data_IF_057852625641
#
_entry.id   IF_057852625641
#
_cell.length_a   1.000
_cell.length_b   1.000
_cell.length_c   1.000
_cell.angle_alpha   90.00
_cell.angle_beta   90.00
_cell.angle_gamma   90.00
#
_symmetry.space_group_name_H-M   'P 1'
#
loop_
_entity.id
_entity.type
_entity.pdbx_description
1 polymer ?
#
# COMPACT_ATOMS: atom_id res chain seq x y z
N UNK A 1 -19.26 1.12 24.31
CA UNK A 1 -19.37 1.71 23.26
C UNK A 1 -17.73 1.22 22.31
N UNK A 2 -18.28 0.70 21.18
CA UNK A 2 -17.25 0.22 20.11
C UNK A 2 -16.64 1.37 19.64
N UNK A 3 -15.54 1.89 19.87
CA UNK A 3 -14.30 2.91 19.14
C UNK A 3 -14.23 2.39 17.58
N UNK A 4 -14.29 3.17 16.55
CA UNK A 4 -14.18 2.94 15.39
C UNK A 4 -13.06 3.84 15.02
N UNK A 5 -11.49 3.30 14.25
CA UNK A 5 -10.78 3.88 13.80
C UNK A 5 -11.49 4.63 12.40
N UNK A 6 -10.72 5.61 11.88
CA UNK A 6 -11.45 6.40 10.76
C UNK A 6 -11.45 5.81 8.90
N UNK A 7 -10.66 4.57 9.37
CA UNK A 7 -10.70 3.77 8.16
C UNK A 7 -11.55 2.38 8.37
N UNK A 8 -12.37 2.52 9.57
CA UNK A 8 -13.55 1.81 9.45
C UNK A 8 -13.65 0.51 10.15
N UNK A 9 -12.05 0.03 10.89
CA UNK A 9 -11.79 -0.67 11.92
C UNK A 9 -11.86 -0.39 13.04
N UNK A 10 -12.52 -1.48 13.78
CA UNK A 10 -13.14 -1.49 14.88
C UNK A 10 -11.90 -1.35 16.37
N UNK A 11 -11.73 -0.94 17.13
CA UNK A 11 -10.82 -0.69 18.31
C UNK A 11 -11.25 -1.81 19.45
N UNK A 12 -9.76 -3.08 19.55
CA UNK A 12 -10.01 -3.85 20.25
C UNK A 12 -9.27 -3.66 21.77
N UNK A 13 -10.12 -3.64 22.51
CA UNK A 13 -9.92 -3.13 24.10
C UNK A 13 -8.80 -4.52 24.50
N UNK A 14 -9.25 -5.29 24.36
CA UNK A 14 -8.17 -6.77 24.69
C UNK A 14 -6.86 -6.90 24.17
N UNK A 15 -6.45 -6.04 23.75
CA UNK A 15 -4.91 -5.94 22.92
C UNK A 15 -3.93 -4.83 23.72
N UNK A 16 -4.38 -3.98 24.18
CA UNK A 16 -3.51 -3.46 25.31
C UNK A 16 -4.49 -2.85 26.82
N UNK A 17 -3.41 -4.27 27.36
CA UNK A 17 -3.44 -3.60 29.12
C UNK A 17 -2.67 -4.62 29.27
N UNK A 18 -1.10 -4.84 29.50
CA UNK A 18 -0.02 -5.15 30.12
C UNK A 18 -0.12 -4.55 31.62
N UNK A 19 -1.25 -4.77 32.46
CA UNK A 19 -1.23 -4.86 33.54
C UNK A 19 -1.36 -5.50 34.60
N UNK A 20 -1.15 -6.18 35.75
CA UNK A 20 -1.09 -7.17 36.14
C UNK A 20 -1.88 -7.15 37.57
N UNK A 21 -2.32 -8.26 38.13
CA UNK A 21 -3.51 -8.66 39.43
C UNK A 21 -4.78 -8.22 39.32
N UNK A 22 -5.61 -9.60 38.80
CA UNK A 22 -6.52 -10.19 39.54
C UNK A 22 -6.58 -11.48 39.47
N UNK A 23 -5.73 -12.28 40.59
CA UNK A 23 -5.25 -13.41 41.10
C UNK A 23 -7.08 -14.50 41.56
N UNK A 24 -7.37 -15.29 40.91
CA UNK A 24 -8.29 -16.23 41.43
C UNK A 24 -9.73 -16.03 41.29
N UNK A 25 -9.84 -16.97 40.20
CA UNK A 25 -11.13 -18.01 40.14
C UNK A 25 -11.31 -19.23 38.87
N UNK A 26 -10.44 -20.27 39.16
CA UNK A 26 -9.79 -21.28 38.42
C UNK A 26 -11.62 -22.24 38.83
N UNK A 27 -12.53 -22.00 37.51
CA UNK A 27 -13.16 -23.02 37.75
C UNK A 27 -12.97 -24.23 36.09
N UNK A 28 -12.42 -25.12 36.32
CA UNK A 28 -12.76 -26.28 35.60
C UNK A 28 -13.77 -26.40 34.92
N UNK A 29 -13.45 -25.67 34.05
CA UNK A 29 -14.85 -26.58 32.99
C UNK A 29 -14.01 -27.01 31.81
N UNK A 30 -13.63 -28.26 31.15
CA UNK A 30 -13.65 -28.57 29.75
C UNK A 30 -12.73 -28.14 28.71
N UNK A 31 -11.79 -28.12 29.00
CA UNK A 31 -11.16 -27.28 27.61
C UNK A 31 -11.44 -28.01 26.11
N UNK A 32 -12.74 -27.81 25.62
CA UNK A 32 -12.68 -28.23 24.16
C UNK A 32 -11.53 -27.31 23.49
N UNK A 33 -10.88 -28.25 22.86
CA UNK A 33 -9.74 -27.92 21.87
C UNK A 33 -10.64 -27.55 20.13
N UNK A 34 -12.05 -27.01 20.79
CA UNK A 34 -12.45 -25.99 19.41
C UNK A 34 -10.87 -25.44 18.90
N UNK A 35 -10.23 -26.04 17.86
CA UNK A 35 -9.29 -25.89 16.76
C UNK A 35 -9.79 -24.51 16.89
N UNK A 36 -8.81 -23.46 17.18
CA UNK A 36 -8.87 -22.19 16.83
C UNK A 36 -9.04 -22.11 15.29
N UNK A 37 -9.97 -21.08 15.00
CA UNK A 37 -10.11 -21.02 13.67
C UNK A 37 -9.56 -20.71 12.94
N UNK A 38 -8.74 -21.36 12.37
CA UNK A 38 -7.26 -20.99 11.33
C UNK A 38 -8.65 -19.94 10.35
N UNK A 39 -8.03 -18.63 10.76
CA UNK A 39 -8.39 -17.46 10.24
C UNK A 39 -7.81 -17.60 8.65
N UNK A 40 -8.53 -18.12 7.69
CA UNK A 40 -8.53 -18.11 6.51
C UNK A 40 -9.13 -17.31 5.52
N UNK A 41 -9.62 -16.01 6.61
CA UNK A 41 -10.14 -14.86 5.95
C UNK A 41 -9.08 -13.77 5.73
N UNK A 42 -7.96 -13.95 4.79
CA UNK A 42 -7.31 -12.95 4.63
C UNK A 42 -6.99 -13.31 3.22
N UNK A 43 -7.49 -14.54 2.11
CA UNK A 43 -8.02 -14.70 0.71
C UNK A 43 -8.91 -13.69 0.22
N UNK A 44 -8.41 -12.48 -0.29
CA UNK A 44 -9.24 -11.54 -1.12
C UNK A 44 -8.97 -10.31 -0.67
N UNK A 45 -8.01 -10.01 0.14
CA UNK A 45 -7.67 -8.91 0.07
C UNK A 45 -6.93 -8.30 -1.09
N UNK A 46 -7.67 -6.48 -1.48
CA UNK A 46 -6.79 -6.03 -2.33
C UNK A 46 -5.71 -5.80 -1.99
N UNK A 47 -4.60 -5.25 -3.51
CA UNK A 47 -3.10 -5.01 -3.39
C UNK A 47 -2.97 -3.67 -2.18
N UNK A 48 -3.97 -2.91 -2.58
CA UNK A 48 -3.60 -1.61 -1.28
C UNK A 48 -4.04 -2.18 0.02
N UNK A 49 -4.68 -2.93 0.63
CA UNK A 49 -5.01 -3.50 2.13
C UNK A 49 -3.60 -4.16 2.24
N UNK A 50 -3.41 -4.86 1.24
CA UNK A 50 -1.60 -5.72 1.76
C UNK A 50 -0.36 -4.68 1.75
N UNK A 51 -0.59 -3.76 1.00
CA UNK A 51 0.59 -2.76 1.34
C UNK A 51 0.28 -1.99 2.54
N UNK A 52 -0.70 -1.35 2.92
CA UNK A 52 -1.44 -1.01 4.06
C UNK A 52 -0.85 -1.74 5.44
N UNK A 53 -1.06 -2.86 5.32
CA UNK A 53 -0.71 -3.94 6.45
C UNK A 53 0.83 -4.11 6.21
N UNK A 54 1.89 -3.80 5.28
CA UNK A 54 3.12 -3.67 5.27
C UNK A 54 3.90 -2.44 5.81
N UNK A 55 2.91 -1.46 5.31
CA UNK A 55 3.60 -0.38 5.93
C UNK A 55 3.26 -0.02 7.66
N UNK A 56 2.16 -0.50 7.77
CA UNK A 56 1.84 -0.44 9.53
C UNK A 56 2.87 -0.92 9.76
N UNK A 57 3.28 -2.17 9.11
CA UNK A 57 4.65 -3.49 9.92
C UNK A 57 6.21 -2.36 9.97
N UNK A 58 6.17 -1.47 9.00
CA UNK A 58 7.61 -0.64 8.60
C UNK A 58 7.41 0.23 10.00
N UNK A 59 6.33 1.02 10.14
CA UNK A 59 6.48 1.85 11.04
C UNK A 59 6.64 1.85 12.62
N UNK A 60 5.60 0.71 12.32
CA UNK A 60 6.04 0.01 14.23
C UNK A 60 7.25 -0.66 14.70
N UNK A 61 7.90 -1.17 13.38
CA UNK A 61 9.34 -1.45 13.85
C UNK A 61 10.27 -0.30 13.70
N UNK A 62 10.07 0.67 12.80
CA UNK A 62 10.93 1.72 12.92
C UNK A 62 11.65 1.72 11.57
N UNK A 63 11.26 1.17 10.49
CA UNK A 63 12.27 0.29 9.09
C UNK A 63 11.77 1.83 8.52
N UNK A 64 11.10 1.58 8.13
CA UNK A 64 10.12 2.78 7.36
C UNK A 64 9.16 3.95 7.58
N UNK A 65 9.07 4.70 7.26
CA UNK A 65 7.56 5.94 6.95
C UNK A 65 6.81 5.74 6.15
N UNK A 66 6.34 5.23 6.11
CA UNK A 66 4.84 5.24 4.73
C UNK A 66 3.65 5.21 4.86
N UNK A 67 3.12 6.19 4.25
CA UNK A 67 1.44 6.45 3.85
C UNK A 67 0.91 6.44 2.72
N UNK A 68 -0.36 5.82 2.82
CA UNK A 68 -0.94 6.15 1.61
C UNK A 68 -1.50 7.59 1.58
N UNK A 69 -1.84 8.20 0.66
CA UNK A 69 -2.35 9.85 0.69
C UNK A 69 -3.80 9.88 0.65
N UNK A 70 -4.17 10.74 1.19
CA UNK A 70 -5.75 10.71 1.18
C UNK A 70 -6.56 10.69 -0.13
N UNK A 71 -7.63 10.50 -0.77
CA UNK A 71 -8.25 11.09 -1.66
C UNK A 71 -8.57 12.10 -1.69
N UNK A 72 -8.47 13.12 -2.76
CA UNK A 72 -8.08 14.23 -2.71
C UNK A 72 -9.14 14.89 -3.08
N UNK A 73 -10.25 15.90 -1.89
CA UNK A 73 -11.46 16.20 -1.69
C UNK A 73 -11.63 17.86 -1.77
N UNK A 74 -12.19 18.40 -2.27
CA UNK A 74 -12.65 20.22 -2.12
C UNK A 74 -13.94 19.93 -1.33
N UNK A 75 -13.91 20.71 -0.05
CA UNK A 75 -15.12 20.60 0.84
C UNK A 75 -15.38 22.10 0.50
N UNK A 76 -16.42 22.32 0.68
CA UNK A 76 -17.25 23.08 0.00
C UNK A 76 -18.21 23.72 1.03
N UNK A 77 -18.84 23.09 2.00
CA UNK A 77 -19.34 23.39 3.25
C UNK A 77 -19.01 22.67 4.66
N UNK A 78 -19.13 23.28 5.74
CA UNK A 78 -18.23 22.40 7.01
C UNK A 78 -18.81 22.90 8.03
N UNK A 79 -19.51 22.03 9.04
CA UNK A 79 -20.40 23.01 10.45
C UNK A 79 -19.31 22.11 11.56
N UNK A 80 -19.13 23.13 12.57
CA UNK A 80 -18.47 22.93 13.58
C UNK A 80 -19.51 23.03 15.22
N UNK A 81 -19.99 21.46 14.90
CA UNK A 81 -20.66 21.30 16.13
C UNK A 81 -20.23 21.21 17.38
N UNK A 82 -18.80 21.46 17.61
CA UNK A 82 -17.94 21.37 18.69
C UNK A 82 -16.79 21.89 18.43
N UNK A 83 -15.97 22.87 18.90
CA UNK A 83 -14.73 22.98 19.26
C UNK A 83 -13.59 22.07 18.24
N UNK A 84 -13.52 20.63 18.58
CA UNK A 84 -12.95 19.59 18.07
C UNK A 84 -13.55 18.95 17.41
N UNK A 85 -14.74 19.42 16.65
CA UNK A 85 -14.94 18.85 14.96
C UNK A 85 -15.66 19.09 14.39
N UNK A 86 -15.08 19.15 13.39
CA UNK A 86 -15.92 19.64 12.09
C UNK A 86 -16.13 18.41 11.34
N UNK A 87 -18.04 18.56 10.61
CA UNK A 87 -18.22 17.91 10.13
C UNK A 87 -18.53 18.43 8.49
N UNK A 88 -17.91 18.04 7.39
CA UNK A 88 -17.99 18.19 6.27
C UNK A 88 -19.56 17.55 5.95
N UNK A 89 -20.21 18.95 5.16
CA UNK A 89 -21.64 18.77 4.50
C UNK A 89 -21.82 18.47 3.23
N UNK A 90 -20.48 19.01 2.63
CA UNK A 90 -20.40 19.12 1.27
C UNK A 90 -19.38 19.24 1.00
N UNK A 91 -18.94 18.24 0.10
CA UNK A 91 -17.51 17.75 -0.50
C UNK A 91 -17.78 17.24 -2.25
N UNK A 92 -16.42 17.90 -3.05
CA UNK A 92 -16.08 17.09 -4.58
C UNK A 92 -15.26 16.37 -4.07
N UNK A 93 -15.16 15.36 -5.40
CA UNK A 93 -14.21 14.80 -5.46
C UNK A 93 -13.00 15.67 -6.16
N UNK A 94 -11.74 15.77 -6.14
CA UNK A 94 -10.91 16.91 -6.97
C UNK A 94 -9.88 15.41 -7.95
N UNK A 95 -9.34 15.75 -9.16
CA UNK A 95 -9.01 14.90 -9.37
C UNK A 95 -7.35 14.40 -9.06
N UNK A 96 -7.00 12.93 -8.67
CA UNK A 96 -5.50 13.19 -7.91
C UNK A 96 -4.67 13.55 -9.27
N UNK A 97 -4.08 13.77 -8.53
CA UNK A 97 -2.23 14.47 -9.57
C UNK A 97 -0.93 13.82 -9.25
N UNK A 98 -0.86 12.96 -8.02
CA UNK A 98 -0.03 12.24 -7.60
C UNK A 98 -0.08 10.45 -7.25
N UNK A 99 1.37 9.41 -7.02
CA UNK A 99 0.83 8.35 -6.60
C UNK A 99 0.16 8.18 -5.42
N UNK A 100 -0.35 6.88 -5.59
CA UNK A 100 -1.07 6.86 -3.83
C UNK A 100 -0.07 6.82 -2.71
N UNK A 101 1.09 6.18 -2.73
CA UNK A 101 1.85 5.90 -1.78
C UNK A 101 3.05 7.20 -1.36
N UNK A 102 3.39 7.58 -0.35
CA UNK A 102 5.16 8.33 -0.42
C UNK A 102 5.29 8.44 1.19
N UNK A 103 6.91 8.27 1.36
CA UNK A 103 6.75 7.75 2.27
C UNK A 103 8.54 8.57 2.72
N UNK A 104 9.84 7.82 3.24
CA UNK A 104 10.58 7.67 4.10
C UNK A 104 11.46 6.81 4.52
N UNK A 105 12.77 6.57 3.61
CA UNK A 105 13.14 4.71 4.23
C UNK A 105 14.56 5.24 3.90
N UNK A 106 15.50 5.03 5.31
CA UNK A 106 17.11 5.25 4.72
C UNK A 106 17.44 6.53 4.37
N UNK A 107 16.67 7.86 4.83
CA UNK A 107 16.74 9.20 4.11
C UNK A 107 16.36 9.49 2.68
N UNK A 108 15.95 8.42 2.18
CA UNK A 108 15.74 8.46 0.60
C UNK A 108 13.84 8.62 0.76
N UNK A 109 13.63 9.84 -0.22
CA UNK A 109 12.39 9.81 -0.43
C UNK A 109 11.84 8.53 -1.52
N UNK A 110 10.70 8.13 -0.77
CA UNK A 110 10.15 7.22 -1.63
C UNK A 110 8.54 7.41 -2.36
N UNK A 111 8.08 7.41 -3.52
CA UNK A 111 6.55 7.46 -3.84
C UNK A 111 6.49 6.80 -5.09
N UNK A 112 5.31 6.05 -4.68
CA UNK A 112 5.37 4.70 -5.34
C UNK A 112 3.78 4.69 -5.33
N UNK A 113 3.21 3.84 -6.92
CA UNK A 113 2.05 3.44 -7.12
C UNK A 113 2.02 2.09 -6.75
N UNK A 114 0.26 1.42 -6.62
CA UNK A 114 0.33 0.53 -6.23
C UNK A 114 -0.85 0.04 -7.87
N UNK A 115 -0.57 -0.76 -8.62
CA UNK A 115 -1.89 -1.29 -9.51
C UNK A 115 -1.52 -2.46 -9.63
N UNK A 116 -3.03 -3.08 -10.52
CA UNK A 116 -3.57 -4.62 -10.56
C UNK A 116 -3.35 -4.71 -11.56
N UNK A 117 -3.64 -6.07 -12.29
CA UNK A 117 -3.88 -6.29 -13.68
C UNK A 117 -4.35 -7.87 -13.77
N UNK A 118 -5.46 -8.28 -14.54
CA UNK A 118 -5.70 -9.39 -14.65
C UNK A 118 -5.23 -10.31 -16.14
N UNK A 119 -4.14 -9.54 -16.60
CA UNK A 119 -3.56 -9.95 -17.95
C UNK A 119 -2.36 -10.81 -17.22
N UNK A 120 -2.43 -11.95 -17.93
CA UNK A 120 -1.16 -12.62 -17.43
C UNK A 120 0.01 -12.58 -17.89
N UNK A 121 0.44 -12.37 -19.07
CA UNK A 121 2.11 -11.73 -19.83
C UNK A 121 2.42 -10.33 -19.95
N UNK A 122 1.37 -9.41 -19.62
CA UNK A 122 1.69 -8.52 -19.57
C UNK A 122 0.63 -6.91 -18.70
N UNK A 123 1.46 -6.05 -18.35
CA UNK A 123 1.24 -4.71 -17.74
C UNK A 123 0.31 -3.92 -18.32
N UNK A 124 -0.76 -3.54 -18.93
CA UNK A 124 -1.35 -2.19 -19.61
C UNK A 124 -0.97 -0.97 -18.99
N UNK A 125 -0.37 0.03 -19.86
CA UNK A 125 -0.33 1.22 -19.37
C UNK A 125 -1.43 2.03 -19.25
N UNK A 126 -2.50 1.49 -19.67
CA UNK A 126 -3.98 2.72 -20.03
C UNK A 126 -4.44 2.27 -18.10
N UNK A 127 -3.84 1.62 -17.43
CA UNK A 127 -3.92 1.64 -15.77
C UNK A 127 -2.94 2.79 -15.15
N UNK A 128 -2.11 3.45 -15.75
CA UNK A 128 -1.35 4.27 -15.54
C UNK A 128 -2.04 6.00 -15.96
N UNK A 129 -2.21 7.30 -15.36
CA UNK A 129 -2.72 8.45 -15.85
C UNK A 129 -1.44 9.23 -16.01
N UNK A 130 -1.41 9.79 -17.30
CA UNK A 130 -0.30 10.95 -17.58
C UNK A 130 0.27 11.67 -16.37
N UNK A 131 -0.77 12.08 -16.08
CA UNK A 131 -0.23 13.08 -14.41
C UNK A 131 0.34 12.07 -13.47
N UNK A 132 0.25 10.72 -13.29
CA UNK A 132 0.96 9.98 -12.42
C UNK A 132 2.47 9.81 -13.26
N UNK A 133 2.44 9.62 -14.42
CA UNK A 133 4.14 9.96 -14.49
C UNK A 133 4.70 10.88 -14.56
N UNK A 134 4.20 11.91 -15.13
CA UNK A 134 4.67 13.46 -15.11
C UNK A 134 4.82 13.84 -13.56
N UNK A 135 4.10 13.56 -12.60
CA UNK A 135 4.74 13.52 -11.15
C UNK A 135 5.89 12.81 -10.69
N UNK A 136 5.60 11.45 -11.00
CA UNK A 136 7.19 10.55 -10.97
C UNK A 136 8.38 10.97 -11.35
N UNK A 137 8.27 11.67 -12.54
CA UNK A 137 9.50 12.08 -13.47
C UNK A 137 9.71 13.60 -12.70
N UNK A 138 9.09 14.14 -12.02
CA UNK A 138 9.31 15.51 -11.49
C UNK A 138 10.02 15.12 -9.87
N UNK A 139 9.36 13.68 -9.21
CA UNK A 139 10.09 13.26 -7.82
C UNK A 139 11.46 12.98 -8.80
N UNK A 140 11.79 12.00 -9.82
CA UNK A 140 13.19 11.45 -9.88
C UNK A 140 13.78 12.61 -9.79
N UNK A 141 13.57 13.87 -10.81
CA UNK A 141 14.06 15.19 -10.78
C UNK A 141 14.86 15.45 -9.77
N UNK A 142 14.14 15.06 -8.56
CA UNK A 142 15.11 15.68 -7.68
C UNK A 142 15.39 14.76 -6.39
N UNK A 143 15.88 13.55 -6.89
CA UNK A 143 16.38 12.62 -6.48
C UNK A 143 15.85 11.90 -5.47
N UNK A 144 14.00 11.34 -5.81
CA UNK A 144 13.27 10.75 -5.16
C UNK A 144 13.48 9.43 -5.62
N UNK A 145 12.91 8.21 -4.89
CA UNK A 145 12.98 6.85 -5.47
C UNK A 145 11.42 6.37 -5.81
N UNK A 146 11.45 6.53 -7.51
CA UNK A 146 9.76 5.87 -7.50
C UNK A 146 10.21 4.79 -8.76
N UNK A 147 9.05 4.43 -8.40
CA UNK A 147 8.25 2.94 -8.46
C UNK A 147 6.83 2.46 -8.31
N UNK A 148 6.82 1.37 -8.80
CA UNK A 148 4.82 0.36 -8.86
C UNK A 148 4.86 -0.30 -8.73
N UNK A 149 4.65 -1.12 -7.44
CA UNK A 149 3.88 -2.50 -6.92
C UNK A 149 2.64 -2.82 -8.09
N UNK A 150 3.25 -4.03 -8.82
CA UNK A 150 2.43 -4.44 -9.65
C UNK A 150 1.87 -5.67 -9.55
N UNK A 151 0.90 -5.99 -9.16
CA UNK A 151 0.34 -7.89 -9.21
C UNK A 151 -0.31 -7.96 -10.89
N UNK A 152 0.34 -8.96 -10.34
CA UNK A 152 -0.73 -10.21 -12.00
C UNK A 152 -1.40 -11.07 -10.82
N UNK A 153 -2.85 -10.80 -11.08
CA UNK A 153 -4.22 -11.29 -10.30
C UNK A 153 -4.02 -12.65 -10.48
N UNK A 154 -4.15 -13.04 -11.89
CA UNK A 154 -3.93 -14.70 -11.98
C UNK A 154 -3.05 -15.19 -11.75
N UNK A 155 -2.30 -14.74 -11.67
CA UNK A 155 -0.90 -15.40 -11.26
C UNK A 155 -0.58 -15.41 -9.71
N UNK A 156 -1.16 -14.80 -8.95
CA UNK A 156 -0.69 -14.03 -7.63
C UNK A 156 0.84 -14.10 -7.32
N UNK A 157 1.40 -12.92 -8.27
CA UNK A 157 2.89 -12.61 -8.63
C UNK A 157 2.87 -11.14 -8.42
N UNK A 158 3.74 -10.74 -7.38
CA UNK A 158 3.61 -9.43 -7.27
C UNK A 158 5.33 -8.77 -7.72
N UNK A 159 5.46 -7.91 -8.49
CA UNK A 159 6.57 -7.17 -8.71
C UNK A 159 6.51 -5.68 -8.50
N UNK A 160 7.74 -5.55 -8.18
CA UNK A 160 8.67 -3.99 -8.34
C UNK A 160 8.56 -3.56 -9.57
N UNK A 161 7.93 -2.60 -10.29
CA UNK A 161 8.01 -1.87 -11.17
C UNK A 161 9.05 -0.57 -11.29
N UNK A 162 10.24 -0.55 -11.63
CA UNK A 162 11.21 0.80 -11.41
C UNK A 162 10.66 1.70 -12.73
N UNK A 163 10.93 2.92 -12.11
CA UNK A 163 9.85 4.08 -12.56
C UNK A 163 10.49 4.17 -13.82
N UNK A 164 11.98 4.27 -14.30
CA UNK A 164 12.51 4.03 -15.64
C UNK A 164 11.88 3.46 -16.56
N UNK A 165 11.50 2.32 -16.58
CA UNK A 165 11.06 1.54 -17.09
C UNK A 165 9.53 1.46 -17.65
N UNK A 166 8.99 1.90 -16.66
CA UNK A 166 7.45 2.81 -16.78
C UNK A 166 7.55 3.97 -17.70
N UNK A 167 8.64 4.50 -17.27
CA UNK A 167 8.90 5.88 -18.59
C UNK A 167 8.96 5.25 -20.08
N UNK A 168 10.16 4.46 -20.29
CA UNK A 168 10.05 3.68 -21.90
C UNK A 168 9.43 2.96 -22.33
N UNK A 169 8.25 2.50 -21.87
CA UNK A 169 7.07 2.13 -22.28
C UNK A 169 5.93 2.76 -22.52
N UNK A 170 6.23 4.29 -21.78
CA UNK A 170 5.05 5.02 -21.75
C UNK A 170 5.04 5.75 -22.80
N UNK A 171 6.75 6.10 -23.16
CA UNK A 171 6.88 7.31 -23.79
C UNK A 171 7.06 6.65 -25.71
N UNK A 172 7.35 5.55 -25.17
CA UNK A 172 6.86 4.84 -26.89
C UNK A 172 5.42 4.57 -26.96
N UNK A 173 4.24 4.26 -26.39
CA UNK A 173 3.47 3.87 -26.06
C UNK A 173 2.89 4.05 -27.85
N UNK A 174 2.34 4.92 -27.96
CA UNK A 174 2.08 5.92 -29.45
C UNK A 174 2.50 5.22 -30.88
N UNK A 175 3.99 4.74 -30.71
CA UNK A 175 4.72 4.30 -31.56
C UNK A 175 5.22 2.81 -31.39
N UNK A 176 4.99 2.35 -30.35
CA UNK A 176 4.97 0.45 -30.44
C UNK A 176 3.65 -0.07 -29.44
N UNK A 177 4.33 -1.00 -28.19
CA UNK A 177 2.99 -1.24 -27.55
C UNK A 177 2.27 -0.91 -26.09
N UNK A 178 1.24 -0.88 -26.10
CA UNK A 178 0.40 0.20 -25.13
C UNK A 178 0.63 -1.54 -23.74
N UNK A 179 1.14 -1.47 -23.44
CA UNK A 179 1.53 -2.92 -22.32
C UNK A 179 3.27 -2.94 -22.19
N UNK A 180 3.44 -3.30 -21.10
CA UNK A 180 4.87 -3.14 -20.46
C UNK A 180 4.75 -5.26 -20.28
N UNK A 181 5.58 -6.21 -21.07
CA UNK A 181 5.82 -7.00 -21.31
C UNK A 181 6.29 -7.44 -19.92
N UNK A 182 5.19 -8.62 -18.91
CA UNK A 182 5.23 -9.40 -18.05
C UNK A 182 7.38 -9.80 -17.98
N UNK A 183 7.79 -10.58 -18.81
CA UNK A 183 9.05 -10.87 -19.16
C UNK A 183 10.36 -10.12 -18.76
N UNK A 184 9.62 -8.55 -19.45
CA UNK A 184 10.82 -7.91 -19.03
C UNK A 184 10.68 -7.18 -17.61
N UNK A 185 9.14 -7.11 -16.73
CA UNK A 185 9.25 -6.80 -15.68
C UNK A 185 10.11 -7.90 -14.59
N UNK A 186 9.78 -9.02 -15.19
CA UNK A 186 10.83 -10.24 -14.22
C UNK A 186 12.51 -9.67 -14.24
N UNK A 187 12.51 -9.42 -15.49
CA UNK A 187 14.34 -9.13 -16.07
C UNK A 187 14.51 -8.20 -15.42
N UNK A 188 13.40 -7.08 -15.15
CA UNK A 188 14.37 -5.58 -14.80
C UNK A 188 13.65 -4.83 -13.78
N UNK A 189 12.75 -5.67 -13.47
CA UNK A 189 11.99 -5.27 -11.99
C UNK A 189 12.64 -5.97 -10.93
N UNK A 190 11.69 -6.26 -9.96
CA UNK A 190 12.04 -7.08 -8.54
C UNK A 190 10.92 -7.79 -8.24
N UNK A 191 11.08 -9.36 -8.39
CA UNK A 191 10.07 -10.29 -7.99
C UNK A 191 9.93 -10.16 -6.32
N UNK A 192 8.75 -10.09 -6.08
CA UNK A 192 7.94 -9.71 -4.52
C UNK A 192 7.45 -11.20 -4.20
N UNK A 193 7.95 -11.54 -2.86
CA UNK A 193 7.37 -13.05 -2.67
C UNK A 193 6.72 -12.43 -0.99
N UNK A 194 5.33 -12.97 -0.79
CA UNK A 194 4.29 -12.72 -0.10
C UNK A 194 5.28 -13.54 1.12
N UNK A 195 5.20 -12.45 2.89
CA UNK A 195 5.69 -13.04 3.76
C UNK A 195 4.98 -12.78 5.08
N UNK A 196 5.35 -13.35 6.12
CA UNK A 196 3.70 -13.01 7.36
C UNK A 196 4.58 -11.83 7.81
N UNK A 197 5.38 -11.20 8.25
CA UNK A 197 5.38 -10.04 8.44
C UNK A 197 7.04 -9.09 8.31
N UNK A 198 6.91 -8.06 7.35
CA UNK A 198 5.67 -7.85 6.57
C UNK A 198 4.98 -8.86 5.87
N UNK A 199 3.69 -8.25 5.52
CA UNK A 199 2.90 -9.05 4.34
C UNK A 199 3.19 -8.98 2.74
N UNK A 200 3.79 -7.71 2.54
CA UNK A 200 5.29 -7.63 0.97
C UNK A 200 6.22 -7.04 1.52
N UNK A 201 7.21 -7.82 1.08
CA UNK A 201 8.47 -7.47 2.03
C UNK A 201 9.38 -6.41 0.78
N UNK A 202 8.35 -5.03 0.31
CA UNK A 202 8.72 -4.46 -0.75
C UNK A 202 10.29 -3.92 -0.38
N UNK A 203 10.75 -2.95 0.73
CA UNK A 203 11.56 -2.33 0.80
C UNK A 203 12.94 -3.41 0.50
N UNK A 204 12.84 -4.65 0.11
CA UNK A 204 14.01 -5.35 -0.58
C UNK A 204 14.55 -4.91 -1.61
N UNK A 205 13.33 -4.92 -2.01
CA UNK A 205 13.41 -4.42 -3.46
C UNK A 205 13.72 -2.67 -3.90
N UNK A 206 13.25 -2.37 -2.83
CA UNK A 206 14.12 -0.53 -2.84
C UNK A 206 15.00 -0.51 -2.57
N UNK A 207 15.48 -1.12 -1.78
CA UNK A 207 17.24 -1.64 -1.77
C UNK A 207 17.65 -1.59 -3.04
N UNK A 208 17.45 -2.46 -3.82
CA UNK A 208 17.97 -2.36 -5.05
C UNK A 208 17.86 -1.72 -6.33
N UNK A 209 16.80 -0.44 -6.14
CA UNK A 209 16.38 0.67 -6.87
C UNK A 209 17.62 1.75 -6.22
N UNK A 210 17.77 1.70 -4.63
CA UNK A 210 18.63 2.63 -4.38
C UNK A 210 19.88 2.20 -4.68
N UNK A 211 20.44 1.50 -4.63
CA UNK A 211 22.05 1.02 -5.44
C UNK A 211 22.05 1.10 -6.80
N UNK A 212 20.97 1.18 -7.27
CA UNK A 212 21.82 1.75 -9.07
C UNK A 212 21.48 3.00 -9.03
N UNK A 213 20.33 4.21 -8.14
CA UNK A 213 20.29 5.16 -8.28
C UNK A 213 21.36 6.13 -8.74
#
# INVERSE_FOLDING_TARGET
MVFHYPNGRAYDYHKNENHPSLVNKVNHRSINHNRSKTIYGNRGMSLEEEINESNQYYLSQGIAVIHKKPIPIQIVSVDYPKRSAAVIKEAYFKQASTTDYNGVYKGKYLDFEAKETTNISSFPLRNFHAHQVEHMRACQKQGGICFTIVKFTKTDELFILPADLLFKYWDEQDKSRKSIPKAEIEQLGYKLNYSISPRIPFLKGVDLLIANS
#
